data_IF_768848633191
#
_entry.id   IF_768848633191
#
_cell.length_a   1.000
_cell.length_b   1.000
_cell.length_c   1.000
_cell.angle_alpha   90.00
_cell.angle_beta   90.00
_cell.angle_gamma   90.00
#
_symmetry.space_group_name_H-M   'P 1'
#
loop_
_entity.id
_entity.type
_entity.pdbx_description
1 polymer ?
#
# COMPACT_ATOMS: atom_id res chain seq x y z
N UNK A 1 7.12 -5.22 -30.72
CA UNK A 1 7.50 -4.27 -29.70
C UNK A 1 6.27 -3.94 -28.75
N UNK A 2 6.61 -4.44 -27.45
CA UNK A 2 5.48 -4.77 -26.58
C UNK A 2 5.46 -3.39 -25.36
N UNK A 3 4.23 -2.23 -25.17
CA UNK A 3 4.32 -1.46 -24.71
C UNK A 3 4.22 -1.86 -23.46
N UNK A 4 5.22 -2.51 -22.43
CA UNK A 4 5.33 -3.08 -20.97
C UNK A 4 4.43 -1.43 -20.28
N UNK A 5 3.19 -1.45 -20.18
CA UNK A 5 2.80 -0.61 -19.57
C UNK A 5 0.53 -1.12 -19.35
N UNK A 6 1.10 -2.07 -18.51
CA UNK A 6 -0.14 -2.45 -17.57
C UNK A 6 -1.50 -2.66 -17.81
N UNK A 7 -1.67 -4.01 -18.43
CA UNK A 7 -3.02 -4.59 -18.39
C UNK A 7 -2.91 -5.59 -17.34
N UNK A 8 -3.54 -4.55 -16.03
CA UNK A 8 -4.01 -5.14 -14.94
C UNK A 8 -4.90 -6.02 -15.23
N UNK A 9 -4.57 -7.47 -14.96
CA UNK A 9 -6.14 -8.30 -14.61
C UNK A 9 -5.97 -8.81 -12.76
N UNK A 10 -6.71 -8.36 -12.49
CA UNK A 10 -7.18 -8.65 -11.09
C UNK A 10 -8.15 -9.63 -11.49
N UNK A 11 -7.53 -10.97 -10.43
CA UNK A 11 -8.53 -12.12 -10.66
C UNK A 11 -9.33 -11.94 -8.86
N UNK A 12 -10.80 -11.56 -9.54
CA UNK A 12 -11.99 -10.98 -8.40
C UNK A 12 -11.93 -11.89 -7.41
N UNK A 13 -11.59 -12.07 -6.42
CA UNK A 13 -11.94 -12.87 -5.08
C UNK A 13 -13.41 -12.34 -4.77
N UNK A 14 -13.94 -13.51 -4.68
CA UNK A 14 -15.59 -13.24 -3.94
C UNK A 14 -15.91 -12.07 -2.85
N UNK A 15 -14.95 -11.75 -2.65
CA UNK A 15 -15.31 -10.69 -1.59
C UNK A 15 -14.80 -9.25 -1.27
N UNK A 16 -14.54 -8.98 -2.40
CA UNK A 16 -14.46 -7.64 -2.83
C UNK A 16 -16.19 -7.22 -3.45
N UNK A 17 -16.34 -5.83 -2.76
CA UNK A 17 -17.29 -4.91 -3.67
C UNK A 17 -17.13 -4.38 -4.64
N UNK A 18 -18.10 -3.92 -5.77
CA UNK A 18 -17.88 -3.64 -7.10
C UNK A 18 -16.68 -2.10 -6.62
N UNK A 19 -17.37 -1.30 -5.84
CA UNK A 19 -16.39 -0.32 -5.30
C UNK A 19 -15.14 -0.37 -4.61
N UNK A 20 -14.99 -1.36 -3.80
CA UNK A 20 -13.53 -1.99 -3.85
C UNK A 20 -12.81 -2.46 -4.55
N UNK A 21 -13.26 -3.22 -6.21
CA UNK A 21 -12.87 -3.59 -7.06
C UNK A 21 -12.52 -2.30 -7.97
N UNK A 22 -13.18 -1.51 -8.23
CA UNK A 22 -13.09 0.25 -8.55
C UNK A 22 -11.74 0.61 -7.79
N UNK A 23 -12.11 0.73 -6.84
CA UNK A 23 -10.66 1.07 -5.61
C UNK A 23 -9.52 0.59 -6.27
N UNK A 24 -9.34 -0.77 -5.92
CA UNK A 24 -8.25 -1.83 -6.16
C UNK A 24 -7.58 -1.65 -7.49
N UNK A 25 -8.81 -1.28 -8.60
CA UNK A 25 -8.11 -1.40 -9.83
C UNK A 25 -7.36 0.28 -10.06
N UNK A 26 -7.89 1.26 -9.67
CA UNK A 26 -7.83 2.64 -10.00
C UNK A 26 -6.46 2.73 -8.79
N UNK A 27 -6.73 2.37 -7.44
CA UNK A 27 -5.48 2.59 -6.47
C UNK A 27 -4.17 1.90 -7.47
N UNK A 28 -4.23 0.59 -8.12
CA UNK A 28 -3.28 -0.31 -8.83
C UNK A 28 -2.66 0.38 -10.29
N UNK A 29 -3.62 1.01 -10.84
CA UNK A 29 -3.00 1.38 -12.60
C UNK A 29 -3.68 2.74 -12.03
N UNK A 30 -3.96 3.38 -11.80
CA UNK A 30 -4.59 4.87 -11.42
C UNK A 30 -4.21 5.95 -10.55
N UNK A 31 -3.38 6.96 -10.92
CA UNK A 31 -2.91 7.34 -10.43
C UNK A 31 -3.32 9.17 -10.38
N UNK A 32 -4.80 9.01 -10.82
CA UNK A 32 -5.64 9.97 -11.22
C UNK A 32 -6.83 10.56 -10.76
N UNK A 33 -7.93 11.33 -11.29
CA UNK A 33 -8.94 11.75 -11.40
C UNK A 33 -10.09 10.18 -11.80
N UNK A 34 -10.89 9.83 -10.78
CA UNK A 34 -11.83 9.13 -10.83
C UNK A 34 -13.09 9.27 -12.21
N UNK A 35 -12.99 10.03 -12.36
CA UNK A 35 -14.01 10.41 -13.37
C UNK A 35 -13.53 10.49 -14.90
N UNK A 36 -12.31 10.04 -15.05
CA UNK A 36 -12.06 9.88 -16.52
C UNK A 36 -11.61 7.82 -16.73
N UNK A 37 -12.43 7.35 -15.89
CA UNK A 37 -11.76 6.05 -15.85
C UNK A 37 -13.50 5.07 -16.43
N UNK A 38 -13.32 4.24 -17.34
CA UNK A 38 -14.72 2.81 -17.57
C UNK A 38 -13.96 2.05 -17.12
N UNK A 39 -14.83 1.09 -15.92
CA UNK A 39 -14.69 -0.33 -15.73
C UNK A 39 -15.72 -1.27 -17.00
N UNK A 40 -15.18 -2.01 -17.43
CA UNK A 40 -15.92 -2.76 -18.50
C UNK A 40 -15.43 -4.06 -17.92
N UNK A 41 -16.48 -5.11 -17.93
CA UNK A 41 -16.84 -5.79 -17.85
C UNK A 41 -17.21 -7.68 -18.51
N UNK A 42 -16.85 -8.47 -18.73
CA UNK A 42 -17.21 -9.53 -19.20
C UNK A 42 -17.55 -10.61 -18.32
N UNK A 43 -18.26 -11.76 -18.28
CA UNK A 43 -18.06 -12.63 -17.16
C UNK A 43 -16.83 -13.34 -16.27
N UNK A 44 -16.44 -12.81 -15.28
CA UNK A 44 -15.18 -13.21 -14.59
C UNK A 44 -13.69 -12.46 -14.58
N UNK A 45 -14.06 -11.28 -15.84
CA UNK A 45 -12.85 -10.06 -16.08
C UNK A 45 -13.54 -8.94 -16.05
N UNK A 46 -12.99 -7.82 -14.97
CA UNK A 46 -13.09 -6.67 -15.47
C UNK A 46 -11.89 -6.53 -16.37
N UNK A 47 -12.39 -5.33 -17.09
CA UNK A 47 -10.97 -4.60 -17.92
C UNK A 47 -11.17 -3.06 -17.44
N UNK A 48 -10.33 -2.34 -17.51
CA UNK A 48 -10.33 -0.79 -17.63
C UNK A 48 -10.31 -0.05 -18.57
N UNK A 49 -10.92 0.52 -19.37
CA UNK A 49 -10.95 1.51 -20.65
C UNK A 49 -11.33 2.86 -20.56
N UNK A 50 -10.50 3.87 -21.04
CA UNK A 50 -10.37 5.17 -21.08
C UNK A 50 -10.15 5.69 -22.19
N UNK A 51 -10.88 7.13 -22.03
CA UNK A 51 -11.14 7.51 -23.80
C UNK A 51 -9.45 7.47 -24.23
N UNK A 52 -8.56 7.66 -23.54
CA UNK A 52 -7.39 7.80 -24.09
C UNK A 52 -6.85 7.51 -23.14
N UNK A 53 -5.54 6.69 -23.89
CA UNK A 53 -4.28 6.39 -22.76
C UNK A 53 -3.98 6.53 -21.44
N UNK A 54 -4.21 6.65 -20.81
CA UNK A 54 -4.29 7.11 -19.17
C UNK A 54 -2.67 7.18 -18.88
N UNK A 55 -2.53 8.37 -18.14
CA UNK A 55 -0.61 8.21 -17.85
C UNK A 55 -0.51 7.11 -16.09
N UNK A 56 0.28 5.92 -17.15
CA UNK A 56 0.80 5.39 -15.62
C UNK A 56 0.99 5.99 -14.37
N UNK A 57 0.78 5.58 -13.60
CA UNK A 57 1.76 5.83 -11.96
C UNK A 57 2.99 5.94 -12.13
N UNK A 58 3.79 6.38 -13.29
CA UNK A 58 4.69 6.49 -13.65
C UNK A 58 4.98 7.74 -14.55
N UNK A 59 3.43 8.28 -15.30
CA UNK A 59 3.53 9.45 -16.22
C UNK A 59 3.62 10.60 -15.58
N UNK A 60 4.69 11.34 -15.74
CA UNK A 60 4.70 13.20 -15.54
C UNK A 60 2.96 13.86 -15.32
N UNK A 61 2.51 13.05 -16.09
CA UNK A 61 0.61 13.50 -16.79
C UNK A 61 -0.01 12.88 -15.14
N UNK A 62 -0.02 12.32 -14.47
CA UNK A 62 -0.79 11.95 -13.37
C UNK A 62 -0.95 12.36 -12.45
N UNK A 63 -1.70 12.86 -11.85
CA UNK A 63 -2.72 13.94 -10.86
C UNK A 63 -2.10 13.50 -9.73
N UNK A 64 -1.35 12.13 -9.48
CA UNK A 64 -0.67 11.65 -8.11
C UNK A 64 0.64 12.17 -8.49
N UNK A 65 0.60 12.56 -6.93
CA UNK A 65 2.04 13.43 -6.82
C UNK A 65 3.08 12.93 -6.39
N UNK A 66 2.88 10.80 -6.11
CA UNK A 66 3.85 9.58 -6.17
C UNK A 66 4.41 9.44 -7.52
N UNK A 67 5.92 10.21 -7.44
CA UNK A 67 6.74 9.78 -8.73
C UNK A 67 7.02 8.40 -8.83
N UNK A 68 6.89 8.37 -10.10
CA UNK A 68 7.06 6.57 -10.72
C UNK A 68 8.04 5.37 -9.87
N UNK A 69 7.73 4.75 -9.65
CA UNK A 69 8.33 3.74 -9.31
C UNK A 69 10.06 3.62 -10.17
N UNK A 70 11.01 4.13 -9.00
CA UNK A 70 12.52 4.25 -10.07
C UNK A 70 12.64 3.07 -10.94
N UNK A 71 12.81 3.14 -12.06
CA UNK A 71 13.39 2.08 -12.74
C UNK A 71 14.63 1.66 -12.69
N UNK A 72 14.97 0.46 -12.57
CA UNK A 72 16.04 -0.54 -12.29
C UNK A 72 17.36 0.42 -13.06
N UNK A 73 18.20 0.18 -12.05
CA UNK A 73 19.82 0.16 -12.18
C UNK A 73 20.90 0.89 -11.13
N UNK A 74 20.09 0.09 -9.79
CA UNK A 74 20.41 0.26 -8.65
C UNK A 74 20.86 -1.01 -8.23
N UNK A 75 22.18 -1.31 -7.85
CA UNK A 75 22.08 -2.91 -7.17
C UNK A 75 21.32 -3.11 -6.16
N UNK A 76 20.78 -4.57 -6.49
CA UNK A 76 19.31 -5.26 -6.23
C UNK A 76 19.99 -4.94 -4.51
N UNK A 77 19.18 -4.66 -3.70
CA UNK A 77 19.63 -4.74 -2.05
C UNK A 77 19.63 -6.23 -1.56
N UNK A 78 20.52 -7.09 -1.04
CA UNK A 78 20.15 -8.34 -0.78
C UNK A 78 18.95 -8.88 0.12
N UNK A 79 17.62 -9.17 -0.53
CA UNK A 79 16.73 -9.96 0.28
C UNK A 79 16.58 -11.11 0.68
N UNK A 80 17.23 -11.39 2.15
CA UNK A 80 17.12 -12.40 2.64
C UNK A 80 15.64 -13.06 3.10
N UNK A 81 15.96 -14.42 3.55
CA UNK A 81 14.58 -15.00 4.11
C UNK A 81 13.52 -14.34 4.62
N UNK A 82 12.61 -14.51 4.67
CA UNK A 82 11.44 -13.64 5.80
C UNK A 82 11.68 -14.31 7.01
N UNK A 83 11.61 -13.80 8.43
CA UNK A 83 11.61 -14.54 9.81
C UNK A 83 10.76 -15.12 9.82
N UNK A 84 10.52 -16.28 10.85
CA UNK A 84 9.16 -17.25 10.75
C UNK A 84 8.24 -16.99 11.82
N UNK A 85 9.02 -15.68 12.82
CA UNK A 85 8.58 -16.00 14.36
C UNK A 85 8.72 -14.26 14.33
N UNK A 86 7.94 -12.95 14.16
CA UNK A 86 8.31 -11.65 13.92
C UNK A 86 7.39 -10.92 15.57
N UNK A 87 6.53 -11.87 16.02
CA UNK A 87 5.61 -11.52 17.24
C UNK A 87 4.52 -11.86 17.14
N UNK A 88 3.41 -11.80 18.07
CA UNK A 88 2.09 -12.31 17.93
C UNK A 88 1.67 -12.14 16.43
N UNK A 89 0.34 -12.84 16.03
CA UNK A 89 -0.33 -12.59 14.73
C UNK A 89 -1.17 -10.93 15.11
N UNK A 90 -0.20 -10.41 13.59
CA UNK A 90 -0.33 -9.25 13.58
C UNK A 90 -2.38 -9.16 13.40
N UNK A 91 -2.73 -8.36 13.73
CA UNK A 91 -4.37 -8.03 13.84
C UNK A 91 -5.13 -7.71 12.54
N UNK A 92 -5.86 -7.86 11.94
CA UNK A 92 -6.15 -8.16 10.83
C UNK A 92 -8.22 -7.76 10.72
N UNK A 93 -8.68 -7.08 10.21
CA UNK A 93 -10.28 -6.95 10.17
C UNK A 93 -10.22 -6.35 8.48
N UNK A 94 -11.84 -6.56 8.54
CA UNK A 94 -12.32 -5.65 7.55
C UNK A 94 -12.36 -4.21 7.07
N UNK A 95 -11.64 -3.20 6.16
CA UNK A 95 -11.79 -2.08 6.15
C UNK A 95 -12.59 -2.16 5.36
N UNK A 96 -13.98 -1.00 5.46
CA UNK A 96 -15.18 -0.60 4.81
C UNK A 96 -14.23 -0.13 3.81
N UNK A 97 -15.48 -0.78 2.41
CA UNK A 97 -14.94 -0.95 1.13
C UNK A 97 -13.57 -1.40 0.11
N UNK A 98 -12.79 -2.14 0.84
CA UNK A 98 -11.55 -2.12 0.89
C UNK A 98 -11.12 -3.99 0.90
N UNK A 99 -11.85 -4.06 1.98
CA UNK A 99 -11.94 -5.59 2.52
C UNK A 99 -10.59 -6.21 3.55
N UNK A 100 -10.06 -7.31 3.53
CA UNK A 100 -9.22 -7.27 4.90
C UNK A 100 -7.21 -6.80 5.01
N UNK A 101 -7.76 -6.16 5.77
CA UNK A 101 -5.91 -5.35 5.93
C UNK A 101 -5.83 -5.51 7.47
N UNK A 102 -4.20 -4.90 7.58
CA UNK A 102 -3.64 -5.52 8.92
C UNK A 102 -4.26 -4.07 9.61
N UNK A 103 -4.14 -4.59 11.20
CA UNK A 103 -4.64 -3.54 12.02
C UNK A 103 -6.37 -3.66 12.37
N UNK A 104 -7.52 -2.39 12.58
CA UNK A 104 -8.68 -2.76 13.15
C UNK A 104 -9.34 -1.23 13.61
N UNK A 105 -10.40 -0.92 13.27
CA UNK A 105 -11.39 0.05 13.35
C UNK A 105 -10.45 1.22 14.41
N UNK A 106 -10.24 2.44 14.40
CA UNK A 106 -10.21 3.65 13.02
C UNK A 106 -9.48 2.86 12.30
N UNK A 107 -7.99 2.01 12.24
CA UNK A 107 -6.70 2.17 11.52
C UNK A 107 -6.31 1.01 10.56
N UNK A 108 -6.07 0.79 9.24
CA UNK A 108 -5.72 0.23 8.67
C UNK A 108 -4.34 0.22 7.76
N UNK A 109 -3.74 -0.82 7.36
CA UNK A 109 -3.00 -0.40 6.19
C UNK A 109 -2.77 -1.91 5.86
N UNK A 110 -2.72 -1.79 4.21
CA UNK A 110 -1.97 -2.72 3.52
C UNK A 110 -1.12 -2.51 2.52
N UNK A 111 0.34 -3.35 2.65
CA UNK A 111 1.18 -3.67 1.68
C UNK A 111 0.85 -4.43 0.47
N UNK A 112 0.94 -3.69 -0.54
CA UNK A 112 0.78 -4.35 -2.19
C UNK A 112 1.77 -5.65 -1.98
N UNK A 113 1.74 -6.44 -1.41
CA UNK A 113 2.64 -7.75 -1.56
C UNK A 113 2.11 -8.92 -1.03
N UNK A 114 2.74 -10.26 -1.37
CA UNK A 114 2.13 -11.18 -1.05
C UNK A 114 1.95 -11.32 0.38
N UNK A 115 1.35 -11.96 1.71
CA UNK A 115 1.11 -12.67 2.81
C UNK A 115 1.01 -13.78 2.76
N UNK A 116 2.31 -14.86 3.35
CA UNK A 116 2.52 -15.57 3.97
C UNK A 116 1.47 -15.60 4.85
N UNK A 117 0.32 -16.47 4.97
CA UNK A 117 0.41 -16.85 6.19
C UNK A 117 0.69 -18.06 7.48
N UNK A 118 1.72 -18.64 6.87
CA UNK A 118 2.19 -20.07 7.73
C UNK A 118 3.65 -19.35 8.21
N UNK A 119 4.24 -18.17 7.26
CA UNK A 119 5.19 -17.60 8.45
C UNK A 119 4.94 -16.22 8.87
N UNK A 120 4.11 -16.05 8.30
CA UNK A 120 3.21 -14.48 9.10
C UNK A 120 4.13 -13.23 8.78
N UNK A 121 4.54 -13.45 7.13
CA UNK A 121 5.41 -12.00 6.73
C UNK A 121 5.18 -11.66 5.41
N UNK A 122 5.27 -10.76 4.82
CA UNK A 122 5.29 -10.01 3.69
C UNK A 122 5.87 -10.92 2.88
N UNK A 123 5.53 -11.15 1.90
CA UNK A 123 6.94 -11.91 0.67
C UNK A 123 7.11 -10.98 -0.43
N UNK A 124 8.44 -10.32 -0.44
CA UNK A 124 8.64 -9.50 -1.89
C UNK A 124 9.01 -10.58 -2.60
N UNK A 125 8.65 -9.71 -4.06
CA UNK A 125 9.29 -10.53 -5.12
C UNK A 125 10.58 -10.23 -5.60
N UNK A 126 11.27 -10.77 -6.22
CA UNK A 126 12.51 -10.56 -6.62
C UNK A 126 12.68 -9.39 -7.79
N UNK A 127 11.26 -9.30 -8.46
CA UNK A 127 10.96 -8.52 -9.57
C UNK A 127 10.34 -6.83 -8.95
N UNK A 128 10.44 -6.93 -7.76
CA UNK A 128 9.75 -5.75 -6.76
C UNK A 128 10.92 -4.76 -6.82
N UNK A 129 10.34 -3.19 -7.22
CA UNK A 129 10.73 -2.13 -7.33
C UNK A 129 11.69 -1.96 -6.16
N UNK A 130 13.09 -1.50 -6.34
CA UNK A 130 14.61 -0.95 -5.45
C UNK A 130 15.27 0.11 -5.88
N UNK A 131 14.89 0.90 -4.34
CA UNK A 131 15.93 1.99 -4.87
C UNK A 131 16.97 1.98 -3.42
N UNK A 132 18.06 3.13 -3.62
CA UNK A 132 18.96 3.13 -2.32
C UNK A 132 18.54 2.84 -0.85
N UNK A 133 17.11 3.14 -1.05
CA UNK A 133 16.52 3.23 0.67
C UNK A 133 15.85 1.56 0.61
N UNK A 134 15.84 0.86 -0.30
CA UNK A 134 15.40 -0.83 0.10
C UNK A 134 14.26 -1.00 -1.08
N UNK A 135 13.48 -1.71 -0.90
CA UNK A 135 12.28 -2.76 -1.64
C UNK A 135 11.22 -1.46 -1.57
N UNK A 136 10.89 -1.12 -2.36
CA UNK A 136 9.76 -0.14 -2.34
C UNK A 136 8.52 -0.94 -2.51
N UNK A 137 7.79 -0.89 -1.89
CA UNK A 137 6.75 -1.35 -1.77
C UNK A 137 5.39 -0.43 -1.61
N UNK A 138 4.35 -0.60 -2.27
CA UNK A 138 3.42 0.32 -2.55
C UNK A 138 2.12 -0.26 -1.31
N UNK A 139 2.21 0.72 -0.62
CA UNK A 139 1.38 0.20 0.98
C UNK A 139 0.06 1.52 1.09
N UNK A 140 -1.07 1.29 1.08
CA UNK A 140 -2.52 1.81 1.69
C UNK A 140 -2.97 1.88 2.98
N UNK A 141 -2.29 3.25 3.44
CA UNK A 141 -3.23 3.19 4.48
C UNK A 141 -4.53 4.06 4.58
N UNK A 142 -5.42 3.41 5.89
CA UNK A 142 -7.02 3.91 6.07
C UNK A 142 -6.87 4.52 7.06
N UNK A 143 -7.69 5.54 7.00
CA UNK A 143 -8.62 5.74 8.64
C UNK A 143 -10.20 6.16 8.56
N UNK A 144 -10.81 5.14 9.30
CA UNK A 144 -12.25 5.53 9.81
C UNK A 144 -12.32 7.27 9.58
N UNK A 145 -13.19 7.42 8.93
CA UNK A 145 -14.28 8.86 8.53
C UNK A 145 -14.37 8.98 9.78
N UNK A 146 -15.05 8.43 10.51
CA UNK A 146 -15.66 7.81 11.84
C UNK A 146 -15.22 8.46 13.23
N UNK A 147 -13.86 8.46 13.40
CA UNK A 147 -12.57 8.23 13.68
C UNK A 147 -12.62 10.14 14.68
N UNK A 148 -13.27 10.72 13.39
CA UNK A 148 -12.79 12.51 13.99
C UNK A 148 -11.44 13.08 14.64
N UNK A 149 -10.29 12.15 14.33
CA UNK A 149 -8.88 12.15 14.71
C UNK A 149 -7.91 12.22 13.94
N UNK A 150 -7.41 12.76 14.13
CA UNK A 150 -5.57 11.98 13.38
C UNK A 150 -5.34 11.21 13.88
N UNK A 151 -4.74 10.11 13.50
CA UNK A 151 -3.65 8.87 13.55
C UNK A 151 -2.23 9.78 13.40
N UNK A 152 -1.51 9.43 14.58
CA UNK A 152 0.18 8.87 14.42
C UNK A 152 0.42 7.96 14.35
N UNK A 153 1.05 7.35 13.15
CA UNK A 153 2.32 6.09 12.54
C UNK A 153 3.34 6.20 12.85
N UNK A 154 3.97 5.17 13.18
CA UNK A 154 5.36 5.66 13.74
C UNK A 154 5.81 3.62 13.29
N UNK A 155 6.68 3.53 12.46
CA UNK A 155 7.15 2.32 11.52
C UNK A 155 8.53 2.33 11.99
N UNK A 156 9.11 1.06 12.21
CA UNK A 156 10.35 0.74 11.89
C UNK A 156 10.99 -0.75 12.03
N UNK A 157 11.98 -0.95 12.87
CA UNK A 157 12.28 -2.58 12.97
C UNK A 157 12.58 -3.30 14.21
N UNK A 158 12.68 -3.89 14.79
CA UNK A 158 12.45 -4.80 16.33
C UNK A 158 14.47 -4.72 16.12
N UNK A 159 15.20 -4.83 15.63
CA UNK A 159 16.62 -5.07 15.58
C UNK A 159 17.77 -4.41 15.46
N UNK A 160 16.97 -3.00 15.45
CA UNK A 160 18.07 -1.92 15.00
C UNK A 160 19.10 -2.02 13.59
N UNK A 161 18.73 -2.97 12.89
CA UNK A 161 19.90 -2.74 11.84
C UNK A 161 19.21 -2.74 10.63
N UNK A 162 17.59 -3.46 10.38
CA UNK A 162 16.58 -3.33 9.48
C UNK A 162 16.05 -1.81 9.39
N UNK A 163 15.80 -1.07 8.64
CA UNK A 163 14.99 -0.11 8.58
C UNK A 163 13.74 -0.43 7.58
N UNK A 164 12.79 0.55 8.06
CA UNK A 164 11.58 0.91 7.67
C UNK A 164 11.35 2.48 7.41
N UNK A 165 11.35 2.78 5.76
CA UNK A 165 10.62 4.08 5.93
C UNK A 165 9.34 4.16 5.10
N UNK A 166 9.00 5.10 5.29
CA UNK A 166 7.69 5.69 4.16
C UNK A 166 7.56 7.17 3.64
N UNK A 167 7.21 7.04 2.51
CA UNK A 167 6.75 8.39 1.72
C UNK A 167 5.47 8.50 1.08
N UNK A 168 5.13 9.09 2.06
CA UNK A 168 3.45 9.19 1.56
C UNK A 168 3.40 10.17 0.20
N UNK A 169 2.30 9.80 -0.47
CA UNK A 169 2.09 10.79 -1.48
C UNK A 169 1.94 12.67 -1.39
N UNK A 170 2.48 13.12 -2.15
CA UNK A 170 2.55 14.33 -2.16
C UNK A 170 4.01 15.01 -1.51
N UNK A 171 5.07 14.01 -0.55
CA UNK A 171 5.98 14.43 -0.20
C UNK A 171 6.98 13.56 -0.72
N UNK A 172 8.23 14.50 -0.50
CA UNK A 172 9.48 13.88 -1.13
C UNK A 172 10.07 13.78 -0.57
N UNK A 173 9.93 13.51 1.03
CA UNK A 173 10.97 12.94 2.50
C UNK A 173 10.48 11.54 2.79
N UNK A 174 11.10 10.49 3.03
CA UNK A 174 11.45 9.34 3.88
C UNK A 174 10.96 9.59 5.54
N UNK A 175 10.18 9.53 5.70
CA UNK A 175 9.55 9.39 6.98
C UNK A 175 9.36 8.02 7.84
N UNK A 176 9.51 8.09 9.27
CA UNK A 176 9.70 6.91 10.42
C UNK A 176 8.78 7.33 11.18
N UNK A 177 7.66 8.60 11.10
CA UNK A 177 6.90 8.87 11.80
C UNK A 177 6.11 10.03 11.62
N UNK A 178 4.54 9.96 11.54
CA UNK A 178 4.47 10.61 10.26
C UNK A 178 2.38 10.85 10.83
N UNK A 179 1.71 11.83 10.31
CA UNK A 179 0.19 11.93 10.79
C UNK A 179 -0.39 11.61 9.71
N UNK A 180 -1.23 10.81 9.41
CA UNK A 180 -2.62 10.65 9.43
C UNK A 180 -3.71 11.80 9.22
N UNK A 181 -4.21 12.40 8.61
CA UNK A 181 -5.58 13.34 9.19
C UNK A 181 -6.39 13.06 8.00
N UNK A 182 -7.91 12.26 8.72
CA UNK A 182 -8.91 11.92 7.82
C UNK A 182 -9.84 13.75 7.09
N UNK A 183 -9.63 14.38 7.63
CA UNK A 183 -10.08 15.57 7.15
C UNK A 183 -8.99 16.00 6.03
N UNK A 184 -8.10 15.67 5.31
CA UNK A 184 -6.98 15.62 4.67
C UNK A 184 -6.53 14.60 3.96
N UNK A 185 -7.27 14.12 3.14
CA UNK A 185 -6.98 12.48 3.07
C UNK A 185 -6.10 12.70 1.41
N UNK A 186 -5.17 11.61 1.29
CA UNK A 186 -4.00 11.89 0.06
C UNK A 186 -4.00 11.63 -1.23
N UNK A 187 -5.59 10.99 -1.57
CA UNK A 187 -6.19 10.85 -3.12
C UNK A 187 -7.45 10.93 -2.92
N UNK A 188 -7.92 10.16 -2.38
CA UNK A 188 -9.25 9.55 -2.60
C UNK A 188 -10.57 10.08 -1.10
N UNK A 189 -11.43 10.43 -1.20
CA UNK A 189 -12.64 10.66 -0.63
C UNK A 189 -13.58 9.40 -0.64
N UNK A 190 -13.29 8.22 0.22
CA UNK A 190 -14.31 7.61 0.17
C UNK A 190 -15.17 8.11 1.78
N UNK A 191 -16.50 7.82 1.65
CA UNK A 191 -17.31 8.57 3.04
C UNK A 191 -17.01 7.97 4.10
N UNK A 192 -16.69 6.45 4.13
CA UNK A 192 -16.25 5.44 5.17
C UNK A 192 -14.77 5.73 5.45
N UNK A 193 -13.75 5.97 4.56
CA UNK A 193 -12.32 5.93 5.11
C UNK A 193 -11.96 7.57 3.94
N UNK A 194 -10.77 7.57 4.95
CA UNK A 194 -9.37 9.04 4.19
C UNK A 194 -8.11 7.78 3.99
N UNK A 195 -8.11 7.61 2.55
CA UNK A 195 -6.78 7.49 1.82
C UNK A 195 -6.06 8.17 2.28
N UNK A 196 -5.03 7.72 2.29
CA UNK A 196 -3.33 7.83 2.58
C UNK A 196 -2.66 6.63 1.51
N UNK A 197 -2.30 7.04 0.29
CA UNK A 197 -1.25 6.23 -0.58
C UNK A 197 0.09 6.83 -0.57
N UNK A 198 0.56 5.33 0.06
CA UNK A 198 2.17 5.58 0.56
C UNK A 198 3.50 4.34 -1.00
N UNK A 199 4.47 4.65 -0.58
CA UNK A 199 5.52 3.59 -0.41
C UNK A 199 6.04 3.44 0.28
N UNK A 200 6.60 2.22 1.16
CA UNK A 200 6.72 1.62 2.22
C UNK A 200 8.31 1.09 1.68
N UNK A 201 9.61 1.46 2.20
CA UNK A 201 10.73 1.17 1.90
C UNK A 201 11.14 -0.02 2.90
N UNK A 202 11.52 -1.47 2.81
CA UNK A 202 12.35 -1.83 3.36
C UNK A 202 13.62 -2.63 2.84
N UNK A 203 14.71 -1.84 3.85
CA UNK A 203 16.17 -2.04 3.60
C UNK A 203 16.67 -3.52 3.32
N UNK A 204 16.27 -4.41 3.90
CA UNK A 204 16.51 -5.91 3.93
C UNK A 204 15.21 -6.97 4.60
N UNK A 205 15.43 -8.00 4.52
CA UNK A 205 14.60 -8.80 5.13
C UNK A 205 14.68 -8.37 6.63
N UNK A 206 13.70 -9.13 7.70
CA UNK A 206 13.42 -8.77 9.09
C UNK A 206 12.11 -8.45 9.07
N UNK A 207 12.30 -7.97 10.90
CA UNK A 207 11.20 -8.03 11.35
C UNK A 207 10.65 -6.39 12.10
N UNK A 208 9.56 -6.53 11.40
CA UNK A 208 9.12 -5.01 11.58
C UNK A 208 7.83 -4.18 12.34
N UNK A 209 7.62 -3.41 12.49
CA UNK A 209 6.49 -2.75 13.05
C UNK A 209 5.65 -1.65 12.57
N UNK A 210 4.64 -1.98 12.37
CA UNK A 210 3.61 -0.63 12.63
C UNK A 210 3.02 -0.45 13.85
N UNK A 211 3.29 0.75 14.42
CA UNK A 211 2.42 1.33 15.74
C UNK A 211 1.71 2.88 15.22
N UNK A 212 0.34 3.13 15.18
CA UNK A 212 -0.56 3.81 15.03
C UNK A 212 -1.18 4.08 16.20
N UNK A 213 -1.84 5.11 16.45
CA UNK A 213 -2.21 5.94 18.06
C UNK A 213 -2.94 7.50 17.50
N UNK A 214 -4.01 7.05 18.80
CA UNK A 214 -4.60 8.11 18.19
C UNK A 214 -5.46 8.23 20.07
N UNK A 215 -6.66 9.51 20.39
CA UNK A 215 -6.61 9.97 21.09
C UNK A 215 -7.40 8.92 22.05
N UNK A 216 -8.15 7.78 21.79
CA UNK A 216 -8.91 6.68 22.48
C UNK A 216 -8.24 4.81 22.23
N UNK A 217 -6.85 5.18 21.94
CA UNK A 217 -6.40 3.94 21.97
C UNK A 217 -5.04 3.96 20.79
N UNK A 218 -4.35 2.73 20.71
CA UNK A 218 -3.46 2.37 19.82
C UNK A 218 -3.41 1.11 19.35
N UNK A 219 -2.67 0.50 18.04
CA UNK A 219 -2.61 -0.35 17.67
C UNK A 219 -1.18 -1.12 17.22
N UNK A 220 -0.71 -2.24 17.56
CA UNK A 220 1.10 -2.02 16.75
C UNK A 220 0.85 -3.89 15.86
N UNK A 221 1.34 -3.44 14.75
CA UNK A 221 1.25 -4.69 14.37
C UNK A 221 2.64 -5.39 13.80
N UNK A 222 3.52 -6.10 13.83
CA UNK A 222 4.47 -6.87 14.00
C UNK A 222 4.56 -8.36 13.12
N UNK A 223 5.44 -7.60 11.84
CA UNK A 223 5.11 -8.27 10.48
C UNK A 223 6.97 -9.07 10.08
N UNK A 224 6.98 -10.27 9.63
CA UNK A 224 8.21 -10.70 9.21
C UNK A 224 8.37 -10.09 7.52
N UNK A 225 9.02 -9.91 6.94
CA UNK A 225 9.41 -9.48 5.59
C UNK A 225 10.63 -10.04 4.88
N UNK A 226 10.76 -10.32 3.99
CA UNK A 226 11.53 -11.34 3.78
C UNK A 226 11.29 -11.63 1.90
N UNK A 227 11.95 -12.58 0.85
CA UNK A 227 11.88 -13.37 -0.29
C UNK A 227 10.47 -14.52 -0.20
#
# INVERSE_FOLDING_TARGET
MALDGNPARVRLDARLTLAGVVREFLWQNWCGDPGKFVLGGILGRLHAETALSPPGCDDAASPSTLAALAGWGQPQPFLGAAPVRCGPLPPRSEAPGTGPMFGSDPFWFGPYAGYDETRRAIRIRADAPHTRNGWQIKTLWLVSQHANATVNVRVGDLAQDAQMSVRLSGRYLLQRSFVLDPAHPGAFHDPATADFPSYVYFSRAGCYFVEASWPSGMTRVILGVGR
#
